data_IF_570359035266
#
_entry.id   IF_570359035266
#
_cell.length_a   1.000
_cell.length_b   1.000
_cell.length_c   1.000
_cell.angle_alpha   90.00
_cell.angle_beta   90.00
_cell.angle_gamma   90.00
#
_symmetry.space_group_name_H-M   'P 1'
#
loop_
_entity.id
_entity.type
_entity.pdbx_description
1 polymer ?
#
# COMPACT_ATOMS: atom_id res chain seq x y z
N UNK A 1 42.67 27.18 -38.91
CA UNK A 1 43.07 27.78 -38.15
C UNK A 1 41.79 27.54 -36.52
N UNK A 2 41.55 26.13 -36.47
CA UNK A 2 40.67 25.66 -34.87
C UNK A 2 41.17 25.42 -33.96
N UNK A 3 41.60 26.54 -32.78
CA UNK A 3 42.71 26.03 -31.72
C UNK A 3 41.92 26.42 -29.88
N UNK A 4 41.61 25.15 -30.01
CA UNK A 4 41.20 24.73 -28.28
C UNK A 4 40.20 25.64 -27.69
N UNK A 5 38.90 24.66 -27.75
CA UNK A 5 38.04 24.86 -27.06
C UNK A 5 38.14 24.07 -25.64
N UNK A 6 39.04 22.93 -25.54
CA UNK A 6 39.09 21.88 -24.33
C UNK A 6 39.63 22.32 -23.32
N UNK A 7 40.03 23.69 -22.94
CA UNK A 7 40.65 23.75 -21.74
C UNK A 7 39.39 24.79 -20.85
N UNK A 8 38.87 25.60 -21.84
CA UNK A 8 37.64 26.39 -21.42
C UNK A 8 36.72 25.62 -20.57
N UNK A 9 36.07 23.85 -21.35
CA UNK A 9 35.50 23.63 -20.38
C UNK A 9 35.46 22.89 -19.61
N UNK A 10 37.40 22.54 -19.43
CA UNK A 10 37.61 21.54 -18.40
C UNK A 10 37.71 22.83 -16.91
N UNK A 11 37.92 23.98 -17.05
CA UNK A 11 37.94 25.41 -16.33
C UNK A 11 36.65 25.66 -16.08
N UNK A 12 35.45 25.13 -16.63
CA UNK A 12 33.80 25.87 -16.12
C UNK A 12 33.44 24.18 -15.25
N UNK A 13 33.74 23.38 -15.70
CA UNK A 13 33.03 22.18 -15.03
C UNK A 13 33.91 21.68 -13.29
N UNK A 14 35.12 22.77 -13.51
CA UNK A 14 35.63 22.49 -12.04
C UNK A 14 34.89 23.33 -11.20
N UNK A 15 34.48 24.42 -11.83
CA UNK A 15 33.96 25.92 -10.62
C UNK A 15 32.14 25.20 -10.39
N UNK A 16 31.93 24.72 -11.38
CA UNK A 16 30.33 24.23 -11.67
C UNK A 16 30.65 23.21 -10.48
N UNK A 17 31.37 22.35 -10.19
CA UNK A 17 31.12 21.29 -9.29
C UNK A 17 31.69 22.18 -7.75
N UNK A 18 32.46 22.47 -7.53
CA UNK A 18 32.54 22.82 -5.89
C UNK A 18 31.15 23.69 -5.45
N UNK A 19 30.73 24.54 -6.50
CA UNK A 19 29.32 25.35 -6.21
C UNK A 19 28.41 23.99 -5.65
N UNK A 20 28.18 23.40 -6.18
CA UNK A 20 27.07 22.53 -6.11
C UNK A 20 27.21 21.31 -4.93
N UNK A 21 29.12 21.04 -4.65
CA UNK A 21 28.98 20.74 -3.36
C UNK A 21 28.79 21.17 -2.17
N UNK A 22 29.20 22.71 -2.07
CA UNK A 22 29.00 23.55 -1.21
C UNK A 22 27.45 23.88 -0.69
N UNK A 23 26.51 24.04 -1.53
CA UNK A 23 25.05 23.85 -1.72
C UNK A 23 24.53 22.49 -1.11
N UNK A 24 25.27 21.58 -1.08
CA UNK A 24 24.65 20.16 -0.78
C UNK A 24 25.14 19.95 0.64
N UNK A 25 26.57 20.13 0.91
CA UNK A 25 27.07 20.61 2.62
C UNK A 25 26.34 21.25 3.04
N UNK A 26 25.84 22.45 2.79
CA UNK A 26 25.10 23.22 3.59
C UNK A 26 23.46 23.25 3.77
N UNK A 27 22.90 22.31 2.95
CA UNK A 27 22.00 21.77 3.07
C UNK A 27 21.96 20.32 4.00
N UNK A 28 22.78 19.70 4.08
CA UNK A 28 23.54 18.42 5.63
C UNK A 28 23.32 19.36 6.46
N UNK A 29 23.50 20.40 7.03
CA UNK A 29 23.91 21.09 8.18
C UNK A 29 22.73 21.62 8.61
N UNK A 30 21.55 21.53 8.16
CA UNK A 30 20.27 22.24 8.56
C UNK A 30 19.37 21.17 9.53
N UNK A 31 19.91 20.11 9.94
CA UNK A 31 19.03 19.41 10.23
C UNK A 31 19.56 18.25 11.28
N UNK A 32 20.84 19.48 11.96
CA UNK A 32 21.17 18.99 12.77
C UNK A 32 21.31 20.17 14.13
N UNK A 33 20.06 20.95 14.47
CA UNK A 33 19.86 21.65 15.70
C UNK A 33 18.37 21.12 15.95
N UNK A 34 17.94 20.60 16.10
CA UNK A 34 16.93 20.16 17.57
C UNK A 34 16.89 19.01 18.50
N UNK A 35 18.01 18.91 18.65
CA UNK A 35 17.51 18.11 20.10
C UNK A 35 18.16 18.56 21.61
N UNK A 36 17.43 19.18 22.41
CA UNK A 36 17.08 19.35 23.89
C UNK A 36 16.18 19.50 24.36
N UNK A 37 15.42 18.76 25.15
CA UNK A 37 14.28 19.40 25.96
C UNK A 37 13.20 18.18 26.49
N UNK A 38 13.96 17.39 27.49
CA UNK A 38 13.24 16.14 28.12
C UNK A 38 12.44 16.88 29.22
N UNK A 39 11.21 16.79 29.80
CA UNK A 39 10.49 17.19 30.51
C UNK A 39 9.54 15.97 30.73
N UNK A 40 10.13 15.29 31.73
CA UNK A 40 9.02 14.20 32.47
C UNK A 40 8.23 14.88 32.78
N UNK A 41 6.72 14.39 32.70
CA UNK A 41 5.57 15.06 34.09
C UNK A 41 5.04 13.12 33.76
N UNK A 42 4.41 12.55 35.18
CA UNK A 42 3.91 11.77 35.55
C UNK A 42 2.72 12.27 35.71
N UNK A 43 1.63 11.79 35.16
CA UNK A 43 0.38 11.46 36.01
C UNK A 43 -0.78 10.56 35.40
N UNK A 44 -1.03 9.93 35.94
CA UNK A 44 -2.24 8.95 36.47
C UNK A 44 -3.16 8.57 35.34
N UNK A 45 -3.25 7.07 35.29
CA UNK A 45 -4.31 6.08 34.55
C UNK A 45 -5.21 6.57 35.35
N UNK A 46 -6.39 6.56 34.31
CA UNK A 46 -7.75 6.39 34.44
C UNK A 46 -8.08 5.56 33.46
N UNK A 47 -9.03 4.41 33.75
CA UNK A 47 -9.67 3.48 32.75
C UNK A 47 -10.91 4.28 32.05
N UNK A 48 -10.46 4.59 30.96
CA UNK A 48 -11.87 5.47 29.82
C UNK A 48 -12.76 4.28 28.73
N UNK A 49 -13.47 4.37 29.41
CA UNK A 49 -14.68 3.19 28.96
C UNK A 49 -14.66 2.89 27.67
N UNK A 50 -14.99 2.10 26.82
CA UNK A 50 -15.54 1.71 25.92
C UNK A 50 -16.10 2.74 24.72
N UNK A 51 -15.50 3.00 23.63
CA UNK A 51 -15.65 3.97 22.68
C UNK A 51 -15.91 3.31 21.50
N UNK A 52 -17.07 2.79 21.10
CA UNK A 52 -17.66 1.99 19.99
C UNK A 52 -16.87 3.16 18.59
N UNK A 53 -15.44 1.82 18.35
CA UNK A 53 -14.90 2.49 17.45
C UNK A 53 -15.25 2.63 15.92
N UNK A 54 -16.91 3.31 15.50
CA UNK A 54 -16.54 3.31 13.79
C UNK A 54 -15.54 3.33 13.27
N UNK A 55 -15.24 2.29 12.65
CA UNK A 55 -13.78 2.14 11.98
C UNK A 55 -13.53 2.95 10.76
N UNK A 56 -12.46 4.35 11.32
CA UNK A 56 -13.03 4.54 9.54
C UNK A 56 -11.44 3.61 9.20
N UNK A 57 -12.09 3.34 8.01
CA UNK A 57 -11.14 2.21 7.29
C UNK A 57 -10.40 3.00 6.55
N UNK A 58 -8.90 3.47 6.81
CA UNK A 58 -7.96 4.32 6.15
C UNK A 58 -7.63 3.48 4.45
N UNK A 59 -8.95 3.68 3.61
CA UNK A 59 -9.52 3.56 2.51
C UNK A 59 -7.98 4.49 1.22
N UNK A 60 -7.13 4.38 1.33
CA UNK A 60 -6.58 5.25 0.00
C UNK A 60 -6.98 4.79 -1.34
N UNK A 61 -7.93 5.34 -1.34
CA UNK A 61 -8.75 5.24 -2.97
C UNK A 61 -7.22 6.03 -3.91
N UNK A 62 -6.42 5.27 -4.51
CA UNK A 62 -5.60 6.07 -5.98
C UNK A 62 -6.79 6.28 -6.77
N UNK A 63 -7.42 7.51 -7.34
CA UNK A 63 -8.52 8.21 -8.15
C UNK A 63 -8.21 7.39 -9.22
N UNK A 64 -8.77 6.17 -9.82
CA UNK A 64 -8.93 6.05 -11.00
C UNK A 64 -8.13 4.11 -11.54
N UNK A 65 -7.82 3.71 -10.23
CA UNK A 65 -7.16 2.59 -10.24
C UNK A 65 -8.38 1.49 -10.90
N UNK A 66 -8.44 0.81 -11.30
CA UNK A 66 -9.90 0.29 -12.54
C UNK A 66 -9.22 -1.76 -12.79
N UNK A 67 -9.55 -2.79 -12.17
CA UNK A 67 -9.83 -3.70 -12.39
C UNK A 67 -8.91 -4.25 -13.62
N UNK A 68 -9.64 -4.03 -14.80
CA UNK A 68 -9.05 -4.56 -16.33
C UNK A 68 -7.61 -4.05 -16.43
N UNK A 69 -6.89 -3.03 -16.01
CA UNK A 69 -5.59 -2.92 -15.83
C UNK A 69 -4.55 -4.63 -15.48
N UNK A 70 -5.44 -5.29 -14.74
CA UNK A 70 -4.88 -6.49 -13.97
C UNK A 70 -5.88 -7.93 -14.87
N UNK A 71 -6.03 -7.30 -15.77
CA UNK A 71 -7.23 -8.36 -16.52
C UNK A 71 -5.94 -10.00 -16.56
N UNK A 72 -5.41 -9.85 -17.42
CA UNK A 72 -3.77 -10.39 -18.09
C UNK A 72 -3.72 -11.76 -16.25
N UNK A 73 -3.30 -11.28 -15.24
CA UNK A 73 -3.62 -11.71 -13.76
C UNK A 73 -4.59 -12.55 -13.50
N UNK A 74 -5.58 -12.14 -13.43
CA UNK A 74 -6.65 -12.35 -12.83
C UNK A 74 -7.38 -13.37 -13.93
N UNK A 75 -7.30 -13.35 -15.21
CA UNK A 75 -7.48 -14.91 -15.79
C UNK A 75 -7.04 -16.53 -15.24
N UNK A 76 -5.58 -16.12 -14.42
CA UNK A 76 -5.03 -17.01 -14.05
C UNK A 76 -6.17 -17.72 -12.57
N UNK A 77 -6.85 -16.81 -11.59
CA UNK A 77 -7.74 -17.03 -10.60
C UNK A 77 -8.94 -17.00 -11.16
N UNK A 78 -9.91 -17.84 -12.02
CA UNK A 78 -10.67 -18.01 -12.09
C UNK A 78 -11.71 -16.78 -12.38
N UNK A 79 -10.99 -15.37 -12.20
CA UNK A 79 -11.78 -14.24 -11.71
C UNK A 79 -13.00 -13.90 -12.93
N UNK A 80 -14.73 -13.63 -12.59
CA UNK A 80 -15.78 -13.68 -12.91
C UNK A 80 -16.06 -11.83 -13.06
N UNK A 81 -16.01 -11.20 -14.45
CA UNK A 81 -15.93 -9.91 -15.14
C UNK A 81 -17.37 -10.03 -14.74
N UNK A 82 -17.69 -8.01 -14.03
CA UNK A 82 -18.83 -7.31 -13.99
C UNK A 82 -19.34 -8.17 -12.28
N UNK A 83 -18.62 -9.22 -11.54
CA UNK A 83 -18.86 -9.39 -10.38
C UNK A 83 -17.63 -8.34 -8.93
N UNK A 84 -18.17 -7.68 -8.38
CA UNK A 84 -17.35 -7.76 -7.40
C UNK A 84 -16.11 -8.45 -6.62
N UNK A 85 -15.51 -8.44 -6.12
CA UNK A 85 -14.73 -8.89 -5.50
C UNK A 85 -13.39 -8.17 -4.26
N UNK A 86 -12.86 -9.28 -3.90
CA UNK A 86 -11.82 -8.96 -2.92
C UNK A 86 -10.82 -9.76 -3.10
N UNK A 87 -9.46 -9.05 -3.42
CA UNK A 87 -8.22 -9.69 -3.82
C UNK A 87 -7.08 -9.73 -2.19
N UNK A 88 -6.81 -10.83 -1.95
CA UNK A 88 -6.01 -10.35 -0.56
C UNK A 88 -4.70 -10.87 -1.31
N UNK A 89 -3.38 -9.89 -1.23
CA UNK A 89 -2.11 -10.15 -1.48
C UNK A 89 -1.40 -10.88 -0.33
N UNK A 90 -1.07 -11.89 -0.18
CA UNK A 90 -0.33 -12.54 1.34
C UNK A 90 1.07 -12.94 0.72
N UNK A 91 1.43 -13.83 2.19
CA UNK A 91 2.66 -14.10 1.79
C UNK A 91 2.69 -15.62 3.06
N UNK A 92 3.38 -16.60 2.49
CA UNK A 92 3.08 -17.88 3.52
C UNK A 92 3.75 -17.61 5.02
N UNK A 93 4.86 -16.60 4.59
CA UNK A 93 5.41 -16.28 6.54
C UNK A 93 4.68 -15.59 7.10
N UNK A 94 3.72 -14.50 6.44
CA UNK A 94 2.83 -13.34 7.18
C UNK A 94 2.01 -13.63 8.16
N UNK A 95 2.31 -13.51 9.03
CA UNK A 95 1.69 -13.52 10.75
C UNK A 95 0.46 -12.70 10.26
N UNK A 96 0.47 -11.46 10.31
CA UNK A 96 -1.27 -11.03 10.06
C UNK A 96 -1.94 -11.17 9.32
N UNK A 97 -1.24 -12.12 7.99
CA UNK A 97 -2.08 -12.85 6.82
C UNK A 97 -2.80 -14.04 7.17
N UNK A 98 -1.77 -15.03 8.41
CA UNK A 98 -2.88 -16.10 8.86
C UNK A 98 -3.70 -15.86 9.86
N UNK A 99 -3.29 -15.05 10.45
CA UNK A 99 -4.76 -14.78 11.76
C UNK A 99 -5.92 -13.67 10.67
N UNK A 100 -5.73 -13.23 9.73
CA UNK A 100 -7.10 -12.53 8.38
C UNK A 100 -7.76 -14.04 7.83
N UNK A 101 -6.97 -14.61 7.62
CA UNK A 101 -7.15 -15.77 6.53
C UNK A 101 -8.74 -16.69 7.04
N UNK A 102 -8.72 -16.65 7.90
CA UNK A 102 -10.34 -17.73 8.70
C UNK A 102 -11.33 -17.22 8.57
N UNK A 103 -10.99 -15.55 8.60
CA UNK A 103 -12.27 -14.76 8.32
C UNK A 103 -12.63 -14.84 7.14
N UNK A 104 -11.60 -14.38 5.93
CA UNK A 104 -11.66 -14.43 4.44
C UNK A 104 -12.33 -15.48 4.09
N UNK A 105 -11.99 -16.85 4.33
CA UNK A 105 -12.62 -18.17 4.28
C UNK A 105 -13.88 -18.39 4.14
N UNK A 106 -14.51 -17.60 5.04
CA UNK A 106 -15.86 -17.39 6.07
C UNK A 106 -16.86 -16.63 5.09
N UNK A 107 -16.11 -15.24 4.82
CA UNK A 107 -16.38 -14.68 3.62
C UNK A 107 -16.71 -15.09 2.34
N UNK A 108 -15.78 -15.94 1.56
CA UNK A 108 -15.71 -16.72 0.60
C UNK A 108 -16.85 -17.64 0.44
N UNK A 109 -17.00 -18.18 1.34
CA UNK A 109 -18.08 -19.17 1.69
C UNK A 109 -19.65 -18.63 1.62
N UNK A 110 -20.18 -17.41 2.13
CA UNK A 110 -21.11 -16.77 2.58
C UNK A 110 -21.63 -15.64 1.28
N UNK A 111 -20.46 -15.65 0.85
CA UNK A 111 -20.63 -14.92 -0.60
C UNK A 111 -20.88 -15.67 -1.95
N UNK A 112 -20.18 -16.78 -2.05
CA UNK A 112 -20.18 -17.81 -2.86
C UNK A 112 -20.97 -17.41 -4.29
N UNK A 113 -20.24 -17.25 -5.75
CA UNK A 113 -21.67 -17.37 -6.57
C UNK A 113 -22.13 -15.38 -6.74
N UNK A 114 -21.91 -15.00 -5.71
CA UNK A 114 -21.97 -13.27 -5.77
C UNK A 114 -20.74 -12.35 -5.13
N UNK A 115 -19.94 -13.24 -5.28
CA UNK A 115 -18.45 -11.98 -5.16
C UNK A 115 -17.13 -12.94 -5.95
N UNK A 116 -16.09 -12.52 -6.24
CA UNK A 116 -15.17 -13.18 -6.61
C UNK A 116 -14.28 -13.10 -5.39
N UNK A 117 -13.91 -14.04 -4.34
CA UNK A 117 -12.69 -13.67 -3.67
C UNK A 117 -11.67 -14.50 -3.70
N UNK A 118 -10.62 -13.65 -4.08
CA UNK A 118 -9.15 -14.36 -4.59
C UNK A 118 -8.21 -14.15 -3.53
N UNK A 119 -7.22 -15.23 -3.40
CA UNK A 119 -5.88 -14.90 -2.60
C UNK A 119 -4.77 -15.12 -3.35
N UNK A 120 -3.81 -13.90 -3.37
CA UNK A 120 -2.48 -14.34 -4.72
C UNK A 120 -1.30 -14.30 -3.30
N UNK A 121 -0.63 -15.42 -3.75
CA UNK A 121 0.28 -15.43 -2.75
C UNK A 121 1.89 -14.65 -3.55
N UNK A 122 2.04 -13.50 -3.05
CA UNK A 122 3.06 -12.63 -3.83
C UNK A 122 4.79 -13.53 -3.93
N UNK A 123 4.96 -14.53 -3.36
CA UNK A 123 6.04 -15.35 -3.12
C UNK A 123 6.02 -16.11 -4.91
N UNK A 124 4.48 -16.46 -5.00
CA UNK A 124 4.66 -17.46 -6.38
C UNK A 124 3.81 -17.15 -7.58
N UNK A 125 2.90 -15.68 -7.42
CA UNK A 125 2.72 -14.68 -8.48
C UNK A 125 3.53 -13.34 -8.67
N UNK A 126 4.74 -13.11 -8.45
CA UNK A 126 5.59 -11.86 -8.38
C UNK A 126 5.16 -10.92 -9.32
N UNK A 127 4.83 -11.49 -11.02
CA UNK A 127 4.20 -10.50 -11.39
C UNK A 127 3.25 -9.58 -11.22
N UNK A 128 2.26 -10.20 -10.76
CA UNK A 128 0.89 -9.89 -10.35
C UNK A 128 1.31 -8.73 -9.36
N UNK A 129 1.82 -9.41 -8.22
CA UNK A 129 2.13 -7.99 -7.41
C UNK A 129 3.19 -7.00 -7.17
N UNK A 130 4.13 -7.24 -8.55
CA UNK A 130 4.66 -5.85 -8.79
C UNK A 130 3.69 -5.21 -9.82
N UNK A 131 3.02 -5.82 -10.83
CA UNK A 131 1.93 -4.84 -11.37
C UNK A 131 0.89 -4.05 -10.42
N UNK A 132 0.70 -4.76 -9.08
CA UNK A 132 -0.31 -4.21 -8.61
C UNK A 132 0.55 -3.30 -7.50
N UNK A 133 1.52 -3.03 -7.40
CA UNK A 133 2.48 -2.77 -6.33
C UNK A 133 2.37 -2.37 -5.28
N UNK A 134 2.24 -3.85 -4.78
CA UNK A 134 2.43 -4.77 -3.09
C UNK A 134 3.84 -4.52 -2.72
N UNK A 135 3.74 -3.63 -1.51
CA UNK A 135 4.48 -3.38 -1.07
C UNK A 135 4.74 -4.12 0.65
N UNK A 136 3.53 -4.11 1.12
CA UNK A 136 3.57 -4.71 2.20
C UNK A 136 2.12 -5.62 2.79
N UNK A 137 2.05 -6.75 3.14
CA UNK A 137 0.90 -7.70 3.00
C UNK A 137 0.31 -7.83 4.85
N UNK A 138 -0.58 -8.29 4.53
CA UNK A 138 -1.52 -8.08 3.63
C UNK A 138 -2.27 -6.88 2.66
N UNK A 139 -2.22 -6.77 2.15
CA UNK A 139 -2.79 -5.77 0.85
C UNK A 139 -4.52 -6.17 0.25
N UNK A 140 -5.06 -5.77 0.39
CA UNK A 140 -6.70 -6.10 0.45
C UNK A 140 -6.93 -5.14 -1.15
N UNK A 141 -7.47 -5.71 -2.62
CA UNK A 141 -8.01 -5.05 -3.06
C UNK A 141 -9.57 -5.36 -3.05
N UNK A 142 -10.56 -4.04 -2.44
CA UNK A 142 -11.90 -4.23 -2.70
C UNK A 142 -12.25 -3.46 -4.00
N UNK A 143 -12.99 -4.66 -5.02
CA UNK A 143 -13.42 -4.42 -6.36
C UNK A 143 -14.97 -4.23 -6.14
N UNK A 144 -15.19 -3.07 -6.63
CA UNK A 144 -16.89 -2.98 -7.49
C UNK A 144 -17.38 -3.25 -8.28
N UNK A 145 -18.31 -3.76 -8.75
CA UNK A 145 -19.37 -4.23 -10.33
C UNK A 145 -18.86 -3.39 -11.24
N UNK A 146 -18.51 -1.86 -11.00
CA UNK A 146 -17.56 -1.48 -11.91
C UNK A 146 -16.06 -1.42 -12.20
N UNK A 147 -15.63 -2.34 -11.63
CA UNK A 147 -14.14 -2.52 -11.58
C UNK A 147 -12.89 -1.44 -10.72
N UNK A 148 -14.05 -0.33 -10.09
CA UNK A 148 -13.35 0.27 -9.21
C UNK A 148 -12.40 -0.56 -7.78
N UNK A 149 -11.17 0.00 -8.06
CA UNK A 149 -10.56 -0.78 -6.79
C UNK A 149 -10.63 0.19 -5.74
N UNK A 150 -10.32 -0.18 -4.62
CA UNK A 150 -10.14 0.67 -3.22
C UNK A 150 -9.18 -0.74 -2.81
N UNK A 151 -8.25 0.14 -2.07
CA UNK A 151 -6.86 -0.72 -1.58
C UNK A 151 -6.60 -0.03 -0.55
N UNK A 152 -7.10 -1.36 0.76
CA UNK A 152 -6.19 -1.75 1.93
C UNK A 152 -5.26 -2.36 2.02
N UNK A 153 -4.50 -1.28 3.04
CA UNK A 153 -2.88 -2.23 3.68
C UNK A 153 -3.47 -2.31 5.20
N UNK A 154 -3.14 -3.94 5.61
CA UNK A 154 -3.21 -4.49 6.70
C UNK A 154 -4.73 -5.12 7.18
N UNK A 155 -4.18 -6.15 8.00
CA UNK A 155 -5.43 -6.95 8.53
C UNK A 155 -6.58 -6.48 9.04
N UNK A 156 -7.49 -7.29 8.77
CA UNK A 156 -8.55 -6.86 9.11
C UNK A 156 -9.51 -8.05 9.39
N UNK A 157 -10.48 -7.83 11.00
CA UNK A 157 -11.26 -8.74 11.26
C UNK A 157 -12.56 -9.49 10.11
N UNK A 158 -13.16 -10.88 10.65
CA UNK A 158 -14.51 -10.94 9.80
C UNK A 158 -15.49 -9.96 9.69
N UNK A 159 -15.61 -9.42 10.57
CA UNK A 159 -16.84 -8.63 10.90
C UNK A 159 -16.36 -7.48 9.86
N UNK A 160 -15.81 -7.20 9.85
CA UNK A 160 -15.02 -5.77 8.87
C UNK A 160 -15.04 -6.44 7.51
N UNK A 161 -14.78 -7.65 7.20
CA UNK A 161 -14.57 -8.11 5.92
C UNK A 161 -16.33 -8.24 5.82
N UNK A 162 -16.90 -8.85 6.35
CA UNK A 162 -18.51 -9.10 6.15
C UNK A 162 -19.06 -7.69 5.82
N UNK A 163 -18.58 -6.69 6.31
CA UNK A 163 -19.52 -5.83 6.35
C UNK A 163 -18.91 -5.23 4.79
N UNK A 164 -17.96 -4.84 4.33
CA UNK A 164 -17.08 -4.60 3.11
C UNK A 164 -18.16 -5.69 2.21
N UNK A 165 -18.11 -7.19 2.25
CA UNK A 165 -18.79 -7.98 1.35
C UNK A 165 -20.35 -7.38 0.81
N UNK A 166 -20.82 -6.90 1.88
CA UNK A 166 -22.14 -6.56 1.76
C UNK A 166 -22.49 -4.81 1.25
N UNK A 167 -20.96 -4.75 1.27
CA UNK A 167 -21.34 -2.94 0.58
C UNK A 167 -21.28 -3.28 -0.37
N UNK A 168 -20.22 -4.05 -0.83
CA UNK A 168 -19.61 -4.34 -2.38
C UNK A 168 -20.54 -5.36 -3.47
N UNK A 169 -21.73 -5.84 -2.29
CA UNK A 169 -22.58 -6.83 -3.38
C UNK A 169 -23.68 -5.98 -3.47
N UNK A 170 -23.77 -5.01 -2.74
CA UNK A 170 -25.65 -3.67 -3.25
C UNK A 170 -25.52 -3.44 -4.50
#
# INVERSE_FOLDING_TARGET
MAKNNKFAIRLGILIFGTAICAIIYAMTQRDRTAETGIKETTETVTPVAEQSSTATLNVVAEEGENVKAYAEHLGNYNYKEGMPAIIDFFATWCGPCKRMAPGLHKVAEEYQGKMNVITVDVDQDRTFAEAAGIEAMPTLFFISKDGTIQRHVGALDYDTLKQIAAELTK
#
